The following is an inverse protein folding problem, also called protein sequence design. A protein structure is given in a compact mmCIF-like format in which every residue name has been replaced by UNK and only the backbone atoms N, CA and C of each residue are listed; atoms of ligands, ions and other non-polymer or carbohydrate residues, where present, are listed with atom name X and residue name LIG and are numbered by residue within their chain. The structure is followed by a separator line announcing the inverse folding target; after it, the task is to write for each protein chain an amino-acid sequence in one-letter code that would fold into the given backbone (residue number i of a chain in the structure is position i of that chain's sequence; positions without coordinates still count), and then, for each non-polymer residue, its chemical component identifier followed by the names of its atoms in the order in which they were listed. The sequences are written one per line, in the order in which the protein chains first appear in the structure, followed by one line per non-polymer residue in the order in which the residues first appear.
data_IF_801014204001
#
_entry.id   IF_801014204001
#
_cell.length_a   1.000
_cell.length_b   1.000
_cell.length_c   1.000
_cell.angle_alpha   90.00
_cell.angle_beta   90.00
_cell.angle_gamma   90.00
#
_symmetry.space_group_name_H-M   'P 1'
#
loop_
_entity.id
_entity.type
_entity.pdbx_description
1 polymer ?
#
# COMPACT_ATOMS: atom_id res chain seq x y z
N UNK A 1 7.13 -2.68 -15.45
CA UNK A 1 6.41 -3.90 -15.53
C UNK A 1 7.34 -5.34 -15.27
N UNK A 2 7.59 -5.72 -13.90
CA UNK A 2 8.13 -7.21 -13.86
C UNK A 2 7.20 -7.76 -12.27
N UNK A 3 6.17 -7.99 -12.26
CA UNK A 3 5.78 -8.87 -11.39
C UNK A 3 6.36 -10.08 -11.91
N UNK A 4 6.95 -10.95 -10.99
CA UNK A 4 7.97 -12.24 -11.19
C UNK A 4 7.79 -12.42 -9.24
N UNK A 5 7.26 -13.64 -9.22
CA UNK A 5 7.69 -14.80 -8.03
C UNK A 5 6.61 -14.26 -6.75
N UNK A 6 5.24 -14.21 -6.81
CA UNK A 6 4.61 -13.98 -5.79
C UNK A 6 4.23 -15.65 -6.03
N UNK A 7 4.33 -16.43 -7.20
CA UNK A 7 2.81 -17.65 -7.45
C UNK A 7 2.90 -19.30 -6.86
N UNK A 8 3.88 -19.10 -6.02
CA UNK A 8 4.11 -20.81 -5.35
C UNK A 8 3.75 -20.88 -4.28
N UNK A 9 3.51 -20.01 -3.42
CA UNK A 9 2.82 -19.78 -1.50
C UNK A 9 1.64 -19.56 -1.90
N UNK A 10 1.40 -18.41 -2.90
CA UNK A 10 0.11 -18.64 -3.18
C UNK A 10 -1.28 -19.57 -3.69
N UNK A 11 -0.65 -20.32 -4.65
CA UNK A 11 -1.37 -21.24 -5.37
C UNK A 11 -1.16 -22.73 -4.33
N UNK A 12 -0.08 -22.42 -3.65
CA UNK A 12 -0.40 -23.81 -2.28
C UNK A 12 -1.53 -23.45 -1.61
N UNK A 13 -1.38 -22.14 -1.00
CA UNK A 13 -2.64 -21.74 0.01
C UNK A 13 -4.03 -21.90 -0.71
N UNK A 14 -4.26 -21.07 -1.54
CA UNK A 14 -5.49 -21.72 -2.64
C UNK A 14 -5.90 -23.17 -2.80
N UNK A 15 -4.79 -24.15 -2.99
CA UNK A 15 -4.67 -25.37 -2.78
C UNK A 15 -5.14 -26.14 -1.55
N UNK A 16 -5.13 -25.84 -0.75
CA UNK A 16 -5.28 -26.05 0.39
C UNK A 16 -6.87 -25.43 0.65
N UNK A 17 -7.19 -24.24 0.39
CA UNK A 17 -8.29 -24.16 0.58
C UNK A 17 -9.36 -24.27 -0.30
N UNK A 18 -9.11 -24.39 -1.71
CA UNK A 18 -10.32 -24.96 -2.54
C UNK A 18 -10.16 -26.81 -2.19
N UNK A 19 -9.19 -27.48 -1.66
CA UNK A 19 -9.53 -28.91 -0.79
C UNK A 19 -10.72 -28.79 -0.31
N UNK A 20 -10.71 -27.93 0.66
CA UNK A 20 -11.61 -27.91 2.12
C UNK A 20 -12.87 -27.58 1.73
N UNK A 21 -12.89 -26.11 1.17
CA UNK A 21 -14.13 -25.83 1.24
C UNK A 21 -15.44 -26.13 0.50
N UNK A 22 -14.67 -27.25 -0.49
CA UNK A 22 -15.89 -27.95 -1.54
C UNK A 22 -16.78 -28.95 -0.48
N UNK A 23 -16.37 -29.28 1.03
CA UNK A 23 -16.75 -30.24 1.81
C UNK A 23 -17.77 -30.13 3.03
N UNK A 24 -18.34 -28.09 3.03
CA UNK A 24 -19.46 -28.06 3.96
C UNK A 24 -20.16 -27.01 3.30
N UNK A 25 -21.05 -27.55 2.50
CA UNK A 25 -22.21 -26.67 1.85
C UNK A 25 -23.80 -26.55 2.41
N UNK A 26 -23.30 -26.46 3.92
CA UNK A 26 -24.81 -26.50 4.73
C UNK A 26 -23.70 -25.60 5.79
N UNK A 27 -24.28 -24.20 5.53
CA UNK A 27 -24.20 -22.91 6.24
C UNK A 27 -23.40 -23.14 7.71
N UNK A 28 -22.06 -22.75 7.94
CA UNK A 28 -21.56 -21.74 8.91
C UNK A 28 -19.94 -20.88 8.45
N UNK A 29 -19.67 -20.58 9.38
CA UNK A 29 -18.23 -19.98 8.50
C UNK A 29 -17.74 -20.82 8.25
N UNK A 30 -16.48 -21.31 7.47
CA UNK A 30 -15.57 -22.44 7.21
C UNK A 30 -14.19 -21.83 7.75
N UNK A 31 -13.94 -20.38 7.81
CA UNK A 31 -12.62 -19.31 8.24
C UNK A 31 -13.11 -18.71 9.68
N UNK A 32 -11.79 -18.69 10.51
CA UNK A 32 -11.79 -17.84 11.37
C UNK A 32 -10.60 -16.86 11.22
N UNK A 33 -10.49 -15.74 11.79
CA UNK A 33 -9.30 -14.85 12.13
C UNK A 33 -9.29 -15.28 13.76
N UNK A 34 -7.90 -15.81 14.22
CA UNK A 34 -6.78 -16.11 14.59
C UNK A 34 -6.23 -15.02 15.57
N UNK A 35 -5.57 -14.21 14.41
CA UNK A 35 -4.61 -13.06 15.00
C UNK A 35 -4.26 -12.51 14.06
N UNK A 36 -4.15 -11.23 13.95
CA UNK A 36 -3.63 -10.16 13.46
C UNK A 36 -2.56 -9.39 13.34
N UNK A 37 -1.25 -9.97 12.62
CA UNK A 37 0.16 -9.20 12.67
C UNK A 37 0.34 -7.89 12.18
N UNK A 38 1.06 -7.10 12.58
CA UNK A 38 1.49 -6.09 11.40
C UNK A 38 3.00 -5.95 11.52
N UNK A 39 3.33 -5.90 10.59
CA UNK A 39 4.89 -6.59 10.05
C UNK A 39 5.11 -4.69 9.07
N UNK A 40 6.57 -4.33 9.45
CA UNK A 40 6.68 -3.52 8.44
C UNK A 40 5.71 -2.41 7.73
N UNK A 41 4.40 -2.18 8.52
CA UNK A 41 3.02 -1.75 7.83
C UNK A 41 2.10 -2.06 7.27
N UNK A 42 2.51 -3.67 6.95
CA UNK A 42 1.45 -4.43 6.43
C UNK A 42 0.93 -5.37 7.34
N UNK A 43 -0.26 -5.77 7.39
CA UNK A 43 -1.25 -6.52 7.89
C UNK A 43 -1.29 -8.11 7.09
N UNK A 44 -0.33 -9.35 8.46
CA UNK A 44 -0.81 -10.39 8.30
C UNK A 44 -1.90 -11.30 9.22
N UNK A 45 -2.64 -11.75 8.51
CA UNK A 45 -3.82 -12.19 9.26
C UNK A 45 -3.52 -13.97 9.57
N UNK A 46 -3.91 -14.29 10.54
CA UNK A 46 -3.55 -15.57 10.87
C UNK A 46 -4.94 -16.68 10.93
N UNK A 47 -5.22 -17.26 9.81
CA UNK A 47 -6.59 -17.76 9.46
C UNK A 47 -6.91 -19.32 9.76
N UNK A 48 -7.57 -19.72 10.64
CA UNK A 48 -7.78 -21.02 11.20
C UNK A 48 -9.14 -21.34 10.29
N UNK A 49 -9.15 -22.40 9.64
CA UNK A 49 -10.74 -23.41 8.82
C UNK A 49 -11.09 -24.02 10.05
N UNK A 50 -12.18 -23.89 10.24
CA UNK A 50 -13.07 -24.24 11.38
C UNK A 50 -13.23 -25.71 11.42
N UNK A 51 -12.92 -26.17 12.47
CA UNK A 51 -13.23 -27.92 12.12
C UNK A 51 -11.49 -28.52 12.30
N UNK A 52 -10.57 -27.78 11.64
CA UNK A 52 -9.44 -28.27 11.97
C UNK A 52 -8.13 -27.33 12.50
N UNK A 53 -7.14 -28.28 13.06
CA UNK A 53 -5.87 -27.11 13.47
C UNK A 53 -5.16 -26.13 12.63
N UNK A 54 -5.51 -26.72 11.21
CA UNK A 54 -4.66 -26.06 10.21
C UNK A 54 -4.66 -24.30 10.40
N UNK A 55 -3.56 -23.77 10.44
CA UNK A 55 -3.61 -22.02 10.31
C UNK A 55 -2.55 -21.57 9.52
N UNK A 56 -3.17 -20.85 8.51
CA UNK A 56 -2.39 -20.48 7.37
C UNK A 56 -2.43 -18.78 7.50
N UNK A 57 -1.20 -18.11 7.15
CA UNK A 57 -1.20 -16.64 7.23
C UNK A 57 -1.00 -16.30 5.98
N UNK A 58 -2.57 -15.08 6.01
CA UNK A 58 -2.79 -14.42 4.51
C UNK A 58 -2.32 -13.20 4.71
N UNK A 59 -2.40 -12.22 3.82
CA UNK A 59 -2.66 -10.44 4.10
C UNK A 59 -4.26 -10.44 3.57
N UNK A 60 -4.52 -9.20 4.00
CA UNK A 60 -6.14 -9.07 3.58
C UNK A 60 -6.56 -8.48 2.31
N UNK A 61 -5.99 -8.29 1.84
CA UNK A 61 -5.70 -8.48 0.26
C UNK A 61 -5.68 -9.59 -0.53
N UNK A 62 -4.93 -10.53 -0.34
CA UNK A 62 -4.98 -11.55 -1.15
C UNK A 62 -6.47 -12.54 -0.56
N UNK A 63 -6.90 -12.15 0.77
CA UNK A 63 -8.41 -12.67 0.86
C UNK A 63 -9.63 -11.75 0.13
N UNK A 64 -9.32 -10.77 -0.18
CA UNK A 64 -10.69 -9.56 -0.74
C UNK A 64 -10.33 -10.04 -2.19
N UNK A 65 -9.18 -10.47 -2.53
CA UNK A 65 -9.22 -10.79 -3.97
C UNK A 65 -9.85 -12.74 -4.56
N UNK A 66 -10.06 -13.14 -3.57
CA UNK A 66 -10.44 -14.32 -4.10
C UNK A 66 -12.23 -14.46 -3.22
N UNK A 67 -13.21 -14.32 -3.62
CA UNK A 67 -14.39 -14.28 -3.31
C UNK A 67 -14.94 -15.45 -2.44
N UNK A 68 -14.36 -16.74 -3.12
CA UNK A 68 -14.75 -17.88 -2.19
C UNK A 68 -13.92 -18.22 -0.69
N UNK A 69 -13.24 -17.65 -1.11
CA UNK A 69 -12.16 -17.49 0.10
C UNK A 69 -13.17 -16.61 1.40
N UNK A 70 -13.31 -15.36 0.61
CA UNK A 70 -14.11 -14.05 1.80
C UNK A 70 -15.42 -14.75 2.09
N UNK A 71 -15.84 -15.05 1.12
CA UNK A 71 -17.94 -15.99 1.59
C UNK A 71 -17.26 -17.03 2.14
N UNK A 72 -16.34 -18.21 2.87
CA UNK A 72 -16.44 -18.52 4.27
C UNK A 72 -16.04 -17.75 5.05
N UNK A 73 -15.97 -16.46 4.98
CA UNK A 73 -16.05 -15.59 6.91
C UNK A 73 -17.04 -15.62 7.08
N UNK A 74 -17.11 -14.86 8.79
CA UNK A 74 -17.96 -14.22 8.95
C UNK A 74 -18.67 -13.06 8.69
N UNK A 75 -19.41 -11.97 8.51
CA UNK A 75 -19.64 -10.90 8.46
C UNK A 75 -18.88 -9.86 9.17
N UNK A 76 -18.60 -10.10 10.61
CA UNK A 76 -17.33 -9.26 11.42
C UNK A 76 -16.11 -9.32 10.90
N UNK A 77 -15.88 -11.03 10.67
CA UNK A 77 -14.34 -11.05 10.36
C UNK A 77 -13.94 -10.20 8.56
N UNK A 78 -15.28 -10.69 7.40
CA UNK A 78 -15.16 -9.80 6.13
C UNK A 78 -15.33 -8.44 6.80
N UNK A 79 -15.44 -7.74 7.72
CA UNK A 79 -15.35 -6.01 7.72
C UNK A 79 -14.39 -6.05 8.46
N UNK A 80 -13.66 -6.49 9.27
CA UNK A 80 -12.73 -6.15 9.66
C UNK A 80 -10.90 -6.76 8.25
N UNK A 81 -11.22 -7.52 7.92
CA UNK A 81 -10.26 -8.01 6.88
C UNK A 81 -10.43 -6.52 5.72
N UNK A 82 -11.75 -6.32 5.06
CA UNK A 82 -11.90 -4.99 4.15
C UNK A 82 -11.55 -3.94 4.85
N UNK A 83 -11.44 -3.62 6.25
CA UNK A 83 -11.04 -2.47 7.13
C UNK A 83 -9.32 -2.05 6.90
N UNK A 84 -9.30 -3.85 7.11
CA UNK A 84 -7.28 -3.63 7.04
C UNK A 84 -6.96 -3.75 6.27
N UNK A 85 -7.09 -4.17 4.53
CA UNK A 85 -6.75 -3.98 3.56
C UNK A 85 -7.14 -2.19 2.69
N UNK A 86 -8.45 -1.80 3.33
CA UNK A 86 -8.59 -0.26 3.21
C UNK A 86 -7.51 0.57 3.59
N UNK A 87 -7.37 0.03 4.85
CA UNK A 87 -6.01 0.72 5.67
C UNK A 87 -4.91 0.74 5.01
N UNK A 88 -4.41 -0.18 4.53
CA UNK A 88 -2.83 -0.44 3.86
C UNK A 88 -2.74 0.23 3.07
N UNK A 89 -4.05 0.81 1.87
CA UNK A 89 -4.04 1.58 0.61
C UNK A 89 -4.29 3.15 1.08
N UNK A 90 -4.07 3.23 2.15
CA UNK A 90 -4.22 4.68 2.84
C UNK A 90 -2.97 4.79 3.27
N UNK A 91 -1.91 4.24 3.78
CA UNK A 91 -0.72 4.69 4.53
C UNK A 91 0.34 5.48 3.22
N UNK A 92 0.95 6.45 3.71
CA UNK A 92 1.30 6.98 2.61
C UNK A 92 2.77 6.27 2.90
N UNK A 93 3.67 6.07 1.28
CA UNK A 93 4.86 5.41 1.21
C UNK A 93 6.32 6.11 1.47
N UNK A 94 6.15 7.41 1.07
CA UNK A 94 7.01 8.47 1.37
C UNK A 94 6.63 9.23 2.31
N UNK A 95 7.74 9.96 2.85
CA UNK A 95 7.86 11.14 3.75
C UNK A 95 8.77 11.92 3.32
N UNK A 96 8.71 13.29 3.12
CA UNK A 96 9.88 14.59 3.35
C UNK A 96 10.62 14.37 4.28
N UNK A 97 11.96 14.30 4.35
CA UNK A 97 12.93 14.21 5.31
C UNK A 97 13.64 15.34 5.24
N UNK A 98 14.06 15.92 4.28
CA UNK A 98 14.72 16.89 3.87
C UNK A 98 14.05 18.05 2.41
N UNK A 99 14.10 19.33 2.80
CA UNK A 99 13.98 20.31 1.77
C UNK A 99 15.34 21.49 1.84
N UNK A 100 15.71 21.11 0.78
CA UNK A 100 16.87 22.38 0.43
C UNK A 100 17.47 23.01 -0.55
N UNK A 101 17.31 24.08 -0.38
CA UNK A 101 17.51 25.04 -2.09
C UNK A 101 18.88 24.79 -2.34
N UNK A 102 18.73 24.72 -3.89
CA UNK A 102 19.87 24.09 -4.59
C UNK A 102 20.02 25.15 -5.80
N UNK A 103 21.44 25.91 -5.68
CA UNK A 103 21.66 26.45 -6.29
C UNK A 103 21.39 26.00 -7.88
N UNK A 104 22.63 25.48 -8.05
CA UNK A 104 22.18 24.66 -9.54
C UNK A 104 21.27 24.26 -10.59
N UNK A 105 20.12 24.95 -9.27
CA UNK A 105 18.91 24.17 -10.24
C UNK A 105 17.83 25.49 -9.65
N UNK A 106 18.31 26.71 -9.23
CA UNK A 106 17.57 27.67 -8.41
C UNK A 106 16.33 27.10 -8.01
N UNK A 107 16.09 25.65 -7.39
CA UNK A 107 14.71 25.41 -7.22
C UNK A 107 15.45 25.00 -5.66
N UNK A 108 13.90 23.82 -5.24
CA UNK A 108 14.09 23.37 -3.95
C UNK A 108 14.36 21.79 -4.54
N UNK A 109 15.20 21.20 -3.83
CA UNK A 109 15.32 19.72 -3.68
C UNK A 109 14.72 19.20 -2.68
N UNK A 110 14.00 18.42 -2.88
CA UNK A 110 13.30 17.26 -1.84
C UNK A 110 13.75 15.66 -1.82
N UNK A 111 14.09 15.68 -0.57
CA UNK A 111 14.64 14.02 -0.09
C UNK A 111 13.19 13.33 0.43
N UNK A 112 12.80 12.57 -0.41
CA UNK A 112 11.79 12.10 0.48
C UNK A 112 12.36 10.37 0.65
N UNK A 113 11.88 9.97 1.49
CA UNK A 113 12.42 9.03 2.42
C UNK A 113 10.93 7.98 2.28
N UNK A 114 11.42 6.60 1.48
CA UNK A 114 10.19 5.32 1.82
C UNK A 114 10.04 4.59 3.13
N UNK A 115 8.99 4.49 3.47
CA UNK A 115 8.46 3.90 4.75
C UNK A 115 9.22 2.44 4.89
N UNK A 116 9.41 1.40 3.93
CA UNK A 116 9.71 0.49 3.71
C UNK A 116 10.93 -0.25 3.51
N UNK A 117 11.22 0.73 2.85
CA UNK A 117 13.36 0.29 2.21
C UNK A 117 13.99 1.20 2.98
N UNK A 118 14.14 2.30 3.53
CA UNK A 118 14.98 3.53 4.03
C UNK A 118 15.42 3.76 2.72
N UNK A 119 15.08 3.68 1.21
CA UNK A 119 15.58 4.25 0.45
C UNK A 119 14.92 6.14 0.18
N UNK A 120 16.17 6.60 -0.16
CA UNK A 120 16.30 7.85 -0.64
C UNK A 120 16.04 8.09 -1.98
N UNK A 121 14.75 9.12 -2.07
CA UNK A 121 14.91 9.68 -3.58
C UNK A 121 14.58 11.06 -3.82
N UNK A 122 15.69 11.86 -4.66
CA UNK A 122 15.78 13.28 -4.13
C UNK A 122 15.25 13.75 -5.73
N UNK A 123 14.57 14.68 -5.17
CA UNK A 123 14.03 15.35 -6.66
C UNK A 123 13.65 16.32 -6.38
N UNK A 124 13.46 17.78 -7.74
CA UNK A 124 12.85 18.86 -7.10
C UNK A 124 10.73 19.09 -7.25
N UNK A 125 10.46 20.03 -6.47
CA UNK A 125 9.19 19.99 -6.70
C UNK A 125 8.21 19.42 -7.61
N UNK A 126 8.70 20.25 -8.85
CA UNK A 126 7.95 19.92 -10.51
C UNK A 126 7.95 18.50 -10.87
N UNK A 127 9.74 17.80 -10.34
CA UNK A 127 9.46 16.29 -10.80
C UNK A 127 9.03 15.41 -9.91
N UNK A 128 8.24 16.29 -8.93
CA UNK A 128 7.01 15.14 -8.01
C UNK A 128 5.97 15.58 -8.84
N UNK A 129 5.76 16.44 -8.58
CA UNK A 129 4.22 16.78 -9.10
C UNK A 129 4.10 15.98 -10.39
N UNK A 130 4.84 15.69 -11.06
CA UNK A 130 4.70 15.58 -12.63
C UNK A 130 4.44 13.50 -12.43
N UNK A 131 5.16 12.75 -11.07
CA UNK A 131 5.69 11.78 -11.08
C UNK A 131 3.96 11.07 -10.18
N UNK A 132 2.87 10.62 -10.69
CA UNK A 132 1.74 10.33 -9.93
C UNK A 132 2.27 9.48 -9.25
N UNK A 133 2.79 8.28 -9.37
CA UNK A 133 3.46 7.24 -8.63
C UNK A 133 3.96 8.27 -7.20
N UNK A 134 4.94 9.12 -6.61
CA UNK A 134 5.27 9.59 -6.19
C UNK A 134 4.24 10.48 -5.09
N UNK A 135 3.55 11.14 -5.63
CA UNK A 135 2.89 11.86 -5.46
C UNK A 135 1.42 11.94 -4.64
N UNK A 136 0.75 10.46 -5.33
CA UNK A 136 -0.06 9.68 -4.63
C UNK A 136 -0.05 8.89 -3.69
N UNK A 137 1.59 8.68 -3.35
CA UNK A 137 2.12 7.99 -1.92
C UNK A 137 2.75 8.68 -1.02
N UNK A 138 2.10 10.11 -0.79
CA UNK A 138 2.60 11.00 0.57
C UNK A 138 1.73 11.48 1.26
N UNK A 139 2.01 11.65 1.90
CA UNK A 139 0.68 12.14 2.95
C UNK A 139 0.38 13.70 2.30
N UNK A 140 -0.91 13.98 2.35
CA UNK A 140 -1.99 14.89 2.04
C UNK A 140 -1.14 16.24 2.44
N UNK A 141 -0.56 16.48 3.58
CA UNK A 141 0.35 17.33 4.15
C UNK A 141 1.92 17.40 3.40
N UNK A 142 2.63 16.69 3.24
CA UNK A 142 4.00 16.66 2.04
C UNK A 142 3.05 16.85 0.97
N UNK A 143 2.25 16.16 0.30
CA UNK A 143 1.56 16.62 -1.06
C UNK A 143 1.59 17.83 -1.48
N UNK A 144 0.59 18.89 -0.27
CA UNK A 144 0.64 20.47 -0.23
C UNK A 144 1.66 21.16 -0.25
N UNK A 145 2.61 20.48 0.93
CA UNK A 145 3.96 21.21 0.61
C UNK A 145 5.06 21.04 -0.79
N UNK A 146 4.88 20.22 -1.31
CA UNK A 146 5.41 19.79 -3.11
C UNK A 146 4.37 20.51 -3.42
N UNK A 147 3.49 20.61 -3.63
CA UNK A 147 2.27 21.54 -4.67
C UNK A 147 2.71 22.85 -4.71
N UNK A 148 2.89 23.37 -3.30
CA UNK A 148 3.00 24.60 -2.80
C UNK A 148 4.71 25.20 -3.53
N UNK A 149 5.63 24.27 -3.42
CA UNK A 149 6.74 24.93 -3.99
C UNK A 149 6.91 24.41 -4.99
N UNK A 150 6.78 23.42 -5.93
CA UNK A 150 6.17 23.62 -7.70
C UNK A 150 5.65 24.52 -8.11
N UNK A 151 4.62 25.34 -7.40
CA UNK A 151 4.15 26.12 -8.00
C UNK A 151 4.92 28.05 -7.91
N UNK A 152 5.41 27.74 -6.92
CA UNK A 152 6.69 29.04 -6.75
C UNK A 152 7.98 28.71 -7.89
N UNK A 153 7.74 27.56 -8.17
CA UNK A 153 9.07 27.34 -9.05
C UNK A 153 8.88 27.82 -10.56
N UNK A 154 7.44 27.23 -10.68
CA UNK A 154 6.74 27.62 -12.20
C UNK A 154 6.86 29.27 -12.50
N UNK A 155 5.99 29.72 -11.25
CA UNK A 155 6.02 31.05 -11.48
C UNK A 155 7.09 32.59 -11.75
N UNK A 156 8.05 31.73 -10.95
CA UNK A 156 9.64 32.25 -11.03
C UNK A 156 10.68 31.98 -12.37
N UNK A 157 9.31 31.07 -12.93
CA UNK A 157 10.28 31.59 -14.47
C UNK A 157 9.34 31.91 -15.42
N UNK A 158 8.01 32.31 -15.31
CA UNK A 158 7.32 33.18 -16.37
C UNK A 158 7.76 34.63 -16.37
N UNK A 159 7.99 35.00 -14.56
CA UNK A 159 8.87 36.38 -14.22
C UNK A 159 10.04 36.45 -15.43
N UNK A 160 10.92 35.32 -15.17
CA UNK A 160 12.31 35.90 -16.20
C UNK A 160 12.06 35.65 -18.24
N UNK A 161 11.20 34.86 -18.08
CA UNK A 161 10.86 35.16 -19.58
C UNK A 161 10.13 36.39 -19.84
N UNK A 162 9.93 37.56 -19.15
CA UNK A 162 9.30 38.85 -19.77
C UNK A 162 10.70 39.88 -19.58
N UNK A 163 11.74 39.15 -18.44
CA UNK A 163 13.14 40.37 -18.35
C UNK A 163 14.09 40.41 -19.89
N UNK A 164 14.05 39.24 -20.76
CA UNK A 164 14.93 39.02 -21.33
C UNK A 164 14.67 39.54 -22.83
#
# INVERSE_FOLDING_TARGET
MRFKKISSLFEYTILIFKKYGHQQQIQANIYRILDVKQIAGQYKLIIQVIGKSIAVECTPEEIISNDALLDGFSKKDIRTITYLACEQYQTPKYKIIMQEFCDAFNNVLFKLKKYDTNEIVSKTAGQIVLDKNLINNLSQEDACCISYAAGYECSSLDTRDIIS
#
